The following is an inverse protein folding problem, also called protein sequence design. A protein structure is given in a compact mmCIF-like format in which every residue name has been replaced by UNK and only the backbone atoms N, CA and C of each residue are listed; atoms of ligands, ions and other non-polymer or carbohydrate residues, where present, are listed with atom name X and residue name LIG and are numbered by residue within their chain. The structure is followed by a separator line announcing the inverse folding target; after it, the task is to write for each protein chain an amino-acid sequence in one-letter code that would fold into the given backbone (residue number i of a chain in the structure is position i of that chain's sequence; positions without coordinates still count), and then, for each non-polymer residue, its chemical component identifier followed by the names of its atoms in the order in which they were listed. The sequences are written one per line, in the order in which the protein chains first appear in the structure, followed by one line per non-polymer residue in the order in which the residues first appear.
data_IF_713174783702
#
_entry.id   IF_713174783702
#
_cell.length_a   1.000
_cell.length_b   1.000
_cell.length_c   1.000
_cell.angle_alpha   90.00
_cell.angle_beta   90.00
_cell.angle_gamma   90.00
#
_symmetry.space_group_name_H-M   'P 1'
#
loop_
_entity.id
_entity.type
_entity.pdbx_description
1 polymer ?
#
# COMPACT_ATOMS: atom_id res chain seq x y z
N UNK A 1 5.69 8.50 12.85
CA UNK A 1 5.77 7.41 12.11
C UNK A 1 5.78 6.30 12.52
N UNK A 2 5.80 5.41 11.48
CA UNK A 2 5.88 3.60 11.53
C UNK A 2 7.08 3.33 11.65
N UNK A 3 6.95 1.92 11.60
CA UNK A 3 8.39 0.79 12.12
C UNK A 3 9.10 0.86 11.05
N UNK A 4 8.88 1.51 9.41
CA UNK A 4 10.04 1.93 8.84
C UNK A 4 11.25 1.42 9.25
N UNK A 5 12.08 2.58 10.22
CA UNK A 5 13.30 2.15 10.38
C UNK A 5 13.92 0.85 10.70
N UNK A 6 12.97 -0.13 11.35
CA UNK A 6 13.17 -1.01 11.71
C UNK A 6 12.97 -2.51 10.71
N UNK A 7 12.20 -2.07 10.17
CA UNK A 7 11.41 -2.72 8.31
C UNK A 7 12.72 -3.16 7.35
N UNK A 8 13.11 -4.33 7.59
CA UNK A 8 14.05 -4.74 6.62
C UNK A 8 13.82 -5.61 5.41
N UNK A 9 12.98 -6.33 5.30
CA UNK A 9 12.49 -6.83 4.41
C UNK A 9 10.98 -6.87 3.56
N UNK A 10 9.99 -6.78 4.09
CA UNK A 10 9.15 -6.45 3.42
C UNK A 10 8.25 -5.91 4.16
N UNK A 11 7.36 -4.86 3.44
CA UNK A 11 6.19 -3.96 3.48
C UNK A 11 5.08 -4.65 3.06
N UNK A 12 3.55 -4.85 3.89
CA UNK A 12 2.43 -5.34 3.53
C UNK A 12 1.76 -4.13 2.64
N UNK A 13 1.73 -4.14 1.44
CA UNK A 13 0.97 -2.84 0.91
C UNK A 13 0.25 -3.24 0.32
N UNK A 14 -1.10 -3.31 1.51
CA UNK A 14 -3.09 -3.89 1.89
C UNK A 14 -3.59 -2.56 1.33
N UNK A 15 -4.77 -3.25 0.23
CA UNK A 15 -6.14 -2.77 0.15
C UNK A 15 -7.06 -3.38 0.63
N UNK A 16 -7.86 -2.62 1.60
CA UNK A 16 -8.77 -3.41 2.14
C UNK A 16 -10.59 -2.82 1.41
N UNK A 17 -10.94 -1.61 0.91
CA UNK A 17 -11.87 -1.16 0.36
C UNK A 17 -11.48 0.35 0.06
N UNK A 18 -11.81 0.09 -1.79
CA UNK A 18 -10.97 1.01 -2.77
C UNK A 18 -12.26 2.08 -3.28
N UNK A 19 -11.69 2.94 -3.28
CA UNK A 19 -13.26 4.06 -3.94
C UNK A 19 -13.53 3.62 -5.52
N UNK A 20 -13.90 4.39 -6.08
CA UNK A 20 -14.00 4.42 -7.54
C UNK A 20 -12.59 4.82 -8.57
N UNK A 21 -12.12 5.50 -7.90
CA UNK A 21 -10.43 5.98 -8.22
C UNK A 21 -9.64 5.19 -7.87
N UNK A 22 -9.83 3.97 -7.03
CA UNK A 22 -8.48 3.46 -6.81
C UNK A 22 -7.96 3.74 -5.58
N UNK A 23 -8.70 4.67 -4.74
CA UNK A 23 -7.95 4.87 -3.45
C UNK A 23 -8.45 4.21 -2.32
N UNK A 24 -7.42 3.47 -1.40
CA UNK A 24 -7.90 2.84 -0.33
C UNK A 24 -8.68 4.06 0.31
N UNK A 25 -9.76 3.52 1.23
CA UNK A 25 -10.70 4.25 1.99
C UNK A 25 -10.57 4.17 3.48
N UNK A 26 -9.97 3.26 4.39
CA UNK A 26 -9.93 2.87 5.55
C UNK A 26 -8.91 3.51 6.13
N UNK A 27 -7.69 3.95 5.87
CA UNK A 27 -6.54 4.68 6.29
C UNK A 27 -6.14 5.15 4.67
N UNK A 28 -5.21 6.08 5.49
CA UNK A 28 -4.19 7.35 4.58
C UNK A 28 -3.28 6.16 3.95
N UNK A 29 -3.45 5.99 2.83
CA UNK A 29 -2.41 4.90 2.12
C UNK A 29 -1.22 5.96 0.97
N UNK A 30 -0.98 7.14 0.41
CA UNK A 30 -0.61 7.65 0.63
C UNK A 30 0.38 8.20 1.60
N UNK A 31 -0.12 8.62 2.76
CA UNK A 31 0.69 9.05 3.92
C UNK A 31 1.46 7.48 4.56
N UNK A 32 0.96 6.63 4.50
CA UNK A 32 1.86 5.47 4.68
C UNK A 32 3.06 5.12 3.94
N UNK A 33 2.63 5.55 2.37
CA UNK A 33 4.08 5.56 1.22
C UNK A 33 5.05 6.84 1.68
N UNK A 34 4.50 8.31 1.79
CA UNK A 34 5.44 9.57 2.40
C UNK A 34 6.22 8.67 3.58
N UNK A 35 5.44 7.97 4.60
CA UNK A 35 6.27 7.52 5.53
C UNK A 35 7.43 6.80 5.52
N UNK A 36 7.44 5.82 4.71
CA UNK A 36 7.79 4.87 4.12
C UNK A 36 9.26 5.86 3.32
N UNK A 37 9.32 6.43 2.87
CA UNK A 37 9.93 7.32 1.55
C UNK A 37 10.80 7.98 2.58
N UNK A 38 10.25 8.49 3.68
CA UNK A 38 11.07 9.56 4.39
C UNK A 38 12.16 8.93 5.57
N UNK A 39 11.40 7.88 5.78
CA UNK A 39 12.65 6.98 6.64
C UNK A 39 13.28 6.50 5.50
N UNK A 40 13.47 6.21 4.72
CA UNK A 40 14.50 5.50 3.29
C UNK A 40 14.41 4.07 3.04
N UNK A 41 13.23 3.36 3.08
CA UNK A 41 13.13 2.25 3.18
C UNK A 41 13.35 2.15 1.88
N UNK A 42 13.92 0.85 1.97
CA UNK A 42 14.69 -0.35 1.14
C UNK A 42 14.30 -1.56 0.43
N UNK A 43 13.14 -2.05 1.05
CA UNK A 43 12.69 -3.39 0.94
C UNK A 43 11.91 -3.72 -0.01
N UNK A 44 11.25 -4.81 -0.14
CA UNK A 44 9.86 -5.22 -1.06
C UNK A 44 8.82 -4.84 -0.53
N UNK A 45 8.07 -3.98 -1.22
CA UNK A 45 6.37 -4.07 -1.16
C UNK A 45 5.83 -5.61 -1.47
N UNK A 46 5.05 -5.85 -1.22
CA UNK A 46 4.32 -7.23 -0.81
C UNK A 46 3.02 -6.87 -0.63
N UNK A 47 1.87 -6.75 -2.30
CA UNK A 47 0.72 -6.44 -2.38
C UNK A 47 -0.08 -7.41 -1.38
N UNK A 48 -1.12 -7.15 -0.91
CA UNK A 48 -2.18 -7.74 -0.74
C UNK A 48 -3.86 -7.14 -1.10
N UNK A 49 -4.82 -7.81 -1.11
CA UNK A 49 -5.94 -7.23 -1.36
C UNK A 49 -7.30 -7.98 -0.49
N UNK A 50 -7.67 -7.74 0.72
CA UNK A 50 -8.40 -8.30 1.60
C UNK A 50 -9.75 -7.74 1.19
N UNK A 51 -10.40 -7.02 0.18
CA UNK A 51 -11.69 -6.39 -0.06
C UNK A 51 -12.52 -7.41 -0.46
N UNK A 52 -13.54 -6.98 -0.78
CA UNK A 52 -14.96 -7.55 -1.01
C UNK A 52 -15.03 -7.75 -2.58
N UNK A 53 -14.44 -7.13 -3.40
CA UNK A 53 -14.78 -7.19 -4.91
C UNK A 53 -13.52 -8.54 -5.55
N UNK A 54 -13.95 -8.39 -6.87
CA UNK A 54 -13.28 -9.55 -7.34
C UNK A 54 -11.44 -9.08 -7.46
N UNK A 55 -10.80 -10.22 -6.77
CA UNK A 55 -9.07 -10.33 -6.78
C UNK A 55 -8.63 -10.01 -7.22
N UNK A 56 -8.56 -10.33 -8.77
CA UNK A 56 -7.57 -9.97 -9.69
C UNK A 56 -7.75 -8.11 -9.82
N UNK A 57 -8.69 -7.74 -9.95
CA UNK A 57 -8.76 -6.03 -10.36
C UNK A 57 -8.74 -5.29 -8.87
N UNK A 58 -8.99 -6.15 -7.63
CA UNK A 58 -8.68 -5.48 -6.74
C UNK A 58 -7.16 -5.59 -5.63
N UNK A 59 -6.50 -6.76 -6.66
CA UNK A 59 -4.86 -6.68 -6.48
C UNK A 59 -4.39 -5.30 -7.31
N UNK A 60 -4.84 -5.29 -8.62
CA UNK A 60 -4.06 -4.86 -9.45
C UNK A 60 -4.44 -2.93 -9.01
N UNK A 61 -5.53 -2.60 -8.51
CA UNK A 61 -6.01 -1.63 -7.52
C UNK A 61 -4.46 -1.24 -6.69
N UNK A 62 -4.24 -1.94 -6.16
CA UNK A 62 -3.50 -1.96 -5.02
C UNK A 62 -2.21 -1.36 -5.35
N UNK A 63 -1.95 -2.23 -6.62
CA UNK A 63 -0.64 -2.08 -7.52
C UNK A 63 -0.01 -1.06 -7.99
N UNK A 64 -1.56 -0.72 -8.39
CA UNK A 64 -1.85 0.70 -9.16
C UNK A 64 -1.81 2.42 -8.22
N UNK A 65 -2.45 2.06 -6.94
CA UNK A 65 -2.40 3.15 -5.94
C UNK A 65 -0.49 3.08 -5.26
N UNK A 66 -0.06 2.04 -5.05
CA UNK A 66 1.12 2.04 -4.90
C UNK A 66 1.89 2.95 -5.72
N UNK A 67 2.45 2.04 -6.72
CA UNK A 67 3.00 2.93 -8.28
C UNK A 67 2.71 4.63 -8.43
N UNK A 68 1.75 4.96 -7.64
CA UNK A 68 1.36 6.40 -7.72
C UNK A 68 2.06 7.36 -6.70
N UNK A 69 2.42 6.68 -5.64
CA UNK A 69 3.02 7.48 -4.32
C UNK A 69 4.28 6.81 -4.44
N UNK A 70 5.04 5.79 -4.88
CA UNK A 70 6.00 5.17 -4.64
C UNK A 70 7.25 6.45 -5.41
#
# INVERSE_FOLDING_TARGET
PLLFPYARTVCHAKGLDLDASGNETKFDFAKCVEISKQAGYKGVYSIEYEGTSDPYDGVQKVVDELLRYL
#
